data_IF_820677964324
#
_entry.id   IF_820677964324
#
_cell.length_a   1.000
_cell.length_b   1.000
_cell.length_c   1.000
_cell.angle_alpha   90.00
_cell.angle_beta   90.00
_cell.angle_gamma   90.00
#
_symmetry.space_group_name_H-M   'P 1'
#
loop_
_entity.id
_entity.type
_entity.pdbx_description
1 polymer ?
#
# COMPACT_ATOMS: atom_id res chain seq x y z
N UNK A 1 17.09 -3.38 14.03
CA UNK A 1 17.93 -4.42 13.10
C UNK A 1 17.87 -4.25 11.84
N UNK A 2 18.87 -4.82 11.29
CA UNK A 2 18.95 -4.46 9.78
C UNK A 2 17.46 -5.02 9.54
N UNK A 3 16.65 -4.77 8.07
CA UNK A 3 15.53 -5.26 7.38
C UNK A 3 16.17 -6.59 6.66
N UNK A 4 15.78 -7.65 7.20
CA UNK A 4 15.87 -9.23 7.15
C UNK A 4 15.02 -9.34 6.23
N UNK A 5 15.66 -10.25 4.62
CA UNK A 5 14.25 -10.70 4.00
C UNK A 5 13.87 -12.25 4.00
N UNK A 6 13.33 -12.89 4.22
CA UNK A 6 12.97 -14.44 4.07
C UNK A 6 11.93 -14.84 3.26
N UNK A 7 12.45 -16.14 2.43
CA UNK A 7 11.51 -16.64 1.56
C UNK A 7 11.39 -17.91 2.51
N UNK A 8 9.79 -18.40 2.46
CA UNK A 8 8.71 -19.34 2.79
C UNK A 8 9.14 -20.33 1.98
N UNK A 9 10.16 -21.36 2.94
CA UNK A 9 10.99 -22.75 1.35
C UNK A 9 9.84 -24.31 2.26
N UNK A 10 9.40 -24.57 1.26
CA UNK A 10 8.55 -26.22 1.60
C UNK A 10 9.22 -27.34 0.80
N UNK A 11 10.36 -27.73 1.82
CA UNK A 11 11.18 -28.78 1.06
C UNK A 11 10.37 -30.47 1.04
N UNK A 12 9.82 -31.28 -0.34
CA UNK A 12 9.50 -32.15 -0.39
C UNK A 12 9.59 -33.26 0.47
N UNK A 13 8.50 -33.60 1.28
CA UNK A 13 8.77 -35.02 2.29
C UNK A 13 8.61 -34.35 3.70
N UNK A 14 8.79 -32.89 4.03
CA UNK A 14 8.64 -32.17 5.07
C UNK A 14 7.54 -31.64 5.21
N UNK A 15 6.55 -31.97 6.82
CA UNK A 15 5.40 -31.26 7.05
C UNK A 15 5.24 -29.73 7.58
N UNK A 16 6.64 -29.15 7.73
CA UNK A 16 6.88 -27.57 8.05
C UNK A 16 7.69 -26.94 7.34
N UNK A 17 7.03 -25.66 7.04
CA UNK A 17 7.70 -24.63 6.25
C UNK A 17 8.85 -24.16 7.05
N UNK A 18 10.28 -23.57 6.10
CA UNK A 18 10.99 -23.03 6.60
C UNK A 18 11.04 -21.85 6.45
N UNK A 19 12.07 -20.86 6.94
CA UNK A 19 12.06 -19.46 6.87
C UNK A 19 13.65 -19.54 6.07
N UNK A 20 14.11 -19.10 5.01
CA UNK A 20 15.22 -19.10 4.08
C UNK A 20 15.60 -17.58 4.42
N UNK A 21 16.85 -16.49 4.45
CA UNK A 21 17.06 -15.54 3.99
C UNK A 21 16.89 -15.34 2.33
N UNK A 22 16.70 -14.59 1.72
CA UNK A 22 16.38 -13.94 0.76
C UNK A 22 17.36 -14.14 -0.08
N UNK A 23 18.61 -13.67 0.05
CA UNK A 23 19.47 -12.94 -0.26
C UNK A 23 20.93 -12.88 -0.34
N UNK A 24 22.06 -12.65 -0.82
CA UNK A 24 23.66 -13.15 -0.37
C UNK A 24 23.94 -12.10 1.11
N UNK A 25 23.36 -10.71 1.21
CA UNK A 25 23.13 -10.37 2.21
C UNK A 25 22.85 -10.23 3.46
N UNK A 26 21.53 -10.96 2.89
CA UNK A 26 20.38 -11.22 4.79
C UNK A 26 21.45 -12.69 5.28
N UNK A 27 22.01 -13.35 4.01
CA UNK A 27 22.45 -14.53 4.98
C UNK A 27 23.66 -14.12 6.21
N UNK A 28 24.61 -13.01 5.62
CA UNK A 28 25.76 -12.24 6.37
C UNK A 28 25.11 -11.68 7.22
N UNK A 29 24.12 -11.11 7.42
CA UNK A 29 23.31 -10.43 8.34
C UNK A 29 22.74 -11.20 8.89
N UNK A 30 22.41 -12.18 8.81
CA UNK A 30 21.96 -13.68 9.94
C UNK A 30 23.23 -14.19 10.45
N UNK A 31 24.00 -14.40 9.91
CA UNK A 31 25.44 -15.03 10.18
C UNK A 31 26.10 -14.09 11.69
N UNK A 32 26.10 -12.39 11.15
CA UNK A 32 26.61 -11.69 12.41
C UNK A 32 25.81 -11.81 13.40
N UNK A 33 24.32 -11.99 13.67
CA UNK A 33 23.67 -12.17 14.82
C UNK A 33 24.05 -13.67 15.75
N UNK A 34 25.00 -14.42 15.49
CA UNK A 34 25.55 -15.45 16.12
C UNK A 34 24.09 -16.22 16.68
N UNK A 35 23.19 -16.20 16.28
CA UNK A 35 21.86 -17.23 16.93
C UNK A 35 22.74 -18.81 16.95
N UNK A 36 22.25 -19.03 17.93
CA UNK A 36 22.87 -20.62 17.94
C UNK A 36 21.44 -21.52 17.81
N UNK A 37 21.51 -23.30 17.63
CA UNK A 37 20.48 -23.98 17.32
C UNK A 37 20.13 -24.15 18.96
N UNK A 38 18.49 -23.86 18.43
CA UNK A 38 17.88 -23.81 20.05
C UNK A 38 17.72 -22.43 20.43
N UNK A 39 17.71 -21.42 19.92
CA UNK A 39 17.61 -20.32 20.64
C UNK A 39 16.09 -20.03 19.82
N UNK A 40 15.19 -19.60 21.08
CA UNK A 40 14.04 -18.67 20.60
C UNK A 40 13.98 -17.64 19.87
N UNK A 41 13.84 -17.04 18.81
CA UNK A 41 13.60 -15.71 18.43
C UNK A 41 12.43 -15.52 18.02
N UNK A 42 11.93 -13.61 18.32
CA UNK A 42 11.16 -13.72 18.05
C UNK A 42 10.95 -12.19 17.37
N UNK A 43 10.08 -12.05 16.01
CA UNK A 43 10.16 -11.20 14.91
C UNK A 43 8.87 -10.68 14.02
N UNK A 44 8.88 -9.74 13.90
CA UNK A 44 7.64 -9.35 13.24
C UNK A 44 7.80 -9.78 11.48
N UNK A 45 7.10 -10.55 10.70
CA UNK A 45 7.14 -10.84 9.48
C UNK A 45 5.94 -9.64 8.95
N UNK A 46 6.96 -9.42 7.63
CA UNK A 46 5.82 -8.38 6.93
C UNK A 46 6.23 -9.11 4.96
N UNK A 47 4.99 -9.46 4.87
CA UNK A 47 4.95 -9.57 3.14
C UNK A 47 5.29 -8.34 2.46
N UNK A 48 6.25 -8.28 1.19
CA UNK A 48 6.35 -6.73 0.80
C UNK A 48 5.06 -6.75 -0.39
N UNK A 49 4.25 -6.04 -0.69
CA UNK A 49 3.28 -5.96 -1.54
C UNK A 49 3.60 -6.41 -3.02
N UNK A 50 2.76 -6.94 -3.89
CA UNK A 50 3.07 -6.93 -5.31
C UNK A 50 3.37 -5.54 -5.63
N UNK A 51 4.83 -5.00 -6.33
CA UNK A 51 5.01 -3.92 -6.82
C UNK A 51 4.04 -3.46 -7.98
N UNK A 52 3.35 -4.24 -8.57
CA UNK A 52 2.44 -3.67 -10.11
C UNK A 52 1.43 -2.92 -9.33
N UNK A 53 0.64 -3.71 -8.19
CA UNK A 53 -0.55 -3.33 -7.80
C UNK A 53 -0.28 -1.92 -7.30
N UNK A 54 1.08 -1.04 -6.70
CA UNK A 54 1.27 -0.30 -5.91
C UNK A 54 1.21 1.06 -6.89
N UNK A 55 1.76 1.06 -8.34
CA UNK A 55 1.58 1.53 -9.50
C UNK A 55 0.37 1.89 -9.89
N UNK A 56 -0.81 1.25 -9.79
CA UNK A 56 -1.59 0.99 -10.18
C UNK A 56 -2.45 2.10 -9.43
N UNK A 57 -2.80 2.00 -8.19
CA UNK A 57 -3.31 2.78 -7.00
C UNK A 57 -2.96 4.21 -6.90
N UNK A 58 -1.81 4.34 -7.11
CA UNK A 58 -1.14 5.73 -6.63
C UNK A 58 -0.84 6.87 -8.07
N UNK A 59 0.08 5.92 -9.20
CA UNK A 59 0.35 6.71 -10.19
C UNK A 59 -1.05 6.92 -10.98
N UNK A 60 -1.49 5.42 -11.44
CA UNK A 60 -2.45 5.88 -12.80
C UNK A 60 -4.23 6.04 -11.88
N UNK A 61 -4.44 5.80 -11.07
CA UNK A 61 -6.16 6.35 -10.48
C UNK A 61 -5.74 8.34 -10.20
N UNK A 62 -4.56 8.32 -9.43
CA UNK A 62 -4.61 9.59 -8.77
C UNK A 62 -3.90 10.50 -10.04
N UNK A 63 -3.56 10.00 -11.37
CA UNK A 63 -2.94 11.07 -11.46
C UNK A 63 -4.28 11.28 -13.11
N UNK A 64 -5.05 10.10 -13.16
CA UNK A 64 -6.57 10.62 -13.74
C UNK A 64 -7.58 11.16 -12.90
N UNK A 65 -7.07 10.92 -11.89
CA UNK A 65 -8.71 11.99 -11.15
C UNK A 65 -7.85 13.73 -10.79
N UNK A 66 -6.91 13.86 -11.16
CA UNK A 66 -6.09 14.79 -10.87
C UNK A 66 -6.57 15.86 -12.31
N UNK A 67 -5.70 15.21 -12.94
CA UNK A 67 -6.23 15.80 -14.66
C UNK A 67 -7.68 16.16 -14.94
N UNK A 68 -8.32 15.56 -14.26
CA UNK A 68 -10.07 15.90 -14.40
C UNK A 68 -10.88 16.79 -13.05
N UNK A 69 -9.69 17.34 -12.97
CA UNK A 69 -10.11 18.16 -11.44
C UNK A 69 -9.61 19.47 -11.52
N UNK A 70 -10.15 20.58 -10.84
CA UNK A 70 -9.32 22.03 -10.89
C UNK A 70 -9.38 22.45 -9.09
N UNK A 71 -9.81 21.64 -8.31
CA UNK A 71 -10.13 22.16 -7.00
C UNK A 71 -8.82 21.84 -5.94
N UNK A 72 -8.06 21.14 -6.86
CA UNK A 72 -6.09 20.79 -6.07
C UNK A 72 -5.40 20.98 -7.09
N UNK A 73 -4.07 22.40 -6.05
CA UNK A 73 -3.19 22.47 -7.51
C UNK A 73 -2.05 21.58 -7.51
N UNK A 74 -2.00 20.23 -6.92
CA UNK A 74 -0.71 19.57 -6.24
C UNK A 74 -1.58 17.85 -6.07
N UNK A 75 -1.03 16.83 -6.87
CA UNK A 75 -1.61 15.50 -6.68
C UNK A 75 -1.37 15.08 -5.15
N UNK A 76 -0.91 15.49 -4.25
CA UNK A 76 -0.87 15.24 -2.43
C UNK A 76 -1.78 16.13 -2.32
N UNK A 77 -1.86 17.08 -2.56
CA UNK A 77 -3.29 17.41 -1.65
C UNK A 77 -4.58 16.86 -2.26
N UNK A 78 -4.67 16.78 -3.48
CA UNK A 78 -5.86 15.70 -3.70
C UNK A 78 -5.54 14.35 -3.24
N UNK A 79 -4.31 13.71 -2.93
CA UNK A 79 -4.02 12.40 -1.88
C UNK A 79 -4.68 12.52 -0.67
N UNK A 80 -3.93 13.72 -0.32
CA UNK A 80 -4.57 14.17 1.41
C UNK A 80 -6.07 14.06 1.84
N UNK A 81 -6.66 14.51 0.35
CA UNK A 81 -8.34 14.78 0.72
C UNK A 81 -8.72 13.59 0.63
N UNK A 82 -8.86 12.68 -0.34
CA UNK A 82 -9.03 11.49 -0.63
C UNK A 82 -8.93 10.38 0.53
N UNK A 83 -7.42 10.48 1.22
CA UNK A 83 -7.23 9.43 2.43
C UNK A 83 -7.91 10.15 3.53
N UNK A 84 -8.50 11.51 3.76
CA UNK A 84 -9.59 11.77 4.96
C UNK A 84 -10.31 11.53 4.88
N UNK A 85 -11.33 10.69 3.64
CA UNK A 85 -12.29 10.99 3.39
C UNK A 85 -13.13 9.00 3.28
N UNK A 86 -11.15 8.33 4.17
CA UNK A 86 -11.66 7.12 4.48
C UNK A 86 -11.43 6.57 5.46
N UNK A 87 -11.16 5.43 5.91
CA UNK A 87 -10.29 4.70 7.28
C UNK A 87 -8.97 4.98 7.87
N UNK A 88 -8.49 4.92 6.78
CA UNK A 88 -6.67 5.43 6.58
C UNK A 88 -6.35 6.56 7.34
N UNK A 89 -6.99 6.95 8.08
CA UNK A 89 -6.35 8.58 8.45
C UNK A 89 -6.17 7.99 10.22
N UNK A 90 -4.89 8.69 11.00
CA UNK A 90 -4.77 8.72 12.22
C UNK A 90 -5.56 10.06 12.81
N UNK A 91 -6.97 9.25 13.80
CA UNK A 91 -7.24 9.86 14.76
C UNK A 91 -6.57 10.80 16.02
N UNK A 92 -6.53 11.77 16.39
CA UNK A 92 -5.66 12.30 17.39
C UNK A 92 -6.97 13.12 18.16
N UNK A 93 -6.99 13.13 19.97
CA UNK A 93 -8.33 14.13 20.78
C UNK A 93 -6.62 14.72 21.04
N UNK A 94 -7.31 16.13 20.46
CA UNK A 94 -7.01 17.60 21.41
C UNK A 94 -6.95 17.13 22.92
N UNK A 95 -6.15 17.18 23.75
CA UNK A 95 -6.59 17.42 25.05
C UNK A 95 -6.98 18.41 25.80
N UNK A 96 -6.84 19.60 25.11
CA UNK A 96 -6.87 20.92 25.25
C UNK A 96 -8.02 21.40 25.00
N UNK A 97 -8.71 21.21 23.46
CA UNK A 97 -9.46 22.10 22.83
C UNK A 97 -10.48 20.69 23.04
N UNK A 98 -10.48 19.17 23.07
CA UNK A 98 -11.16 18.01 23.12
C UNK A 98 -11.53 18.03 21.60
N UNK A 99 -10.77 18.68 20.29
CA UNK A 99 -11.23 18.40 19.47
C UNK A 99 -10.97 17.25 18.42
N UNK A 100 -11.22 16.51 17.97
CA UNK A 100 -10.65 15.19 16.70
C UNK A 100 -10.04 15.78 15.65
N UNK A 101 -8.51 15.60 15.60
CA UNK A 101 -7.93 15.74 14.79
C UNK A 101 -7.50 14.76 13.88
N UNK A 102 -7.82 14.71 12.27
CA UNK A 102 -7.77 13.37 11.28
C UNK A 102 -6.96 13.70 10.48
N UNK A 103 -5.46 13.00 10.52
CA UNK A 103 -4.49 12.64 9.86
C UNK A 103 -4.47 11.79 8.99
N UNK A 104 -4.09 11.97 7.73
CA UNK A 104 -3.95 11.15 6.56
C UNK A 104 -2.89 10.22 6.35
N UNK A 105 -2.88 9.05 6.86
CA UNK A 105 -1.91 8.05 7.09
C UNK A 105 -0.92 8.33 5.55
N UNK A 106 0.39 8.12 5.31
CA UNK A 106 1.04 8.04 4.12
C UNK A 106 0.98 6.58 3.33
N UNK A 107 1.11 7.04 1.89
CA UNK A 107 0.92 5.65 1.09
C UNK A 107 2.26 5.26 0.83
N UNK A 108 2.89 5.40 1.68
CA UNK A 108 4.64 4.45 1.03
C UNK A 108 4.53 3.09 1.42
N UNK A 109 5.29 3.00 0.25
CA UNK A 109 4.94 0.99 0.34
C UNK A 109 5.71 0.45 1.64
N UNK A 110 6.63 1.12 2.52
CA UNK A 110 7.35 0.56 3.44
C UNK A 110 5.81 0.82 5.12
N UNK A 111 5.30 1.51 4.66
CA UNK A 111 4.01 1.71 6.24
C UNK A 111 2.84 0.83 5.99
N UNK A 112 2.66 0.06 4.30
CA UNK A 112 1.30 -0.48 4.82
C UNK A 112 1.71 -1.56 4.09
N UNK A 113 0.68 -2.55 4.68
CA UNK A 113 0.75 -3.71 4.26
C UNK A 113 -0.57 -4.39 3.11
N UNK A 114 -0.18 -5.91 2.62
CA UNK A 114 -1.63 -5.94 1.12
C UNK A 114 -2.90 -5.73 1.81
N UNK A 115 -3.15 -6.34 2.98
CA UNK A 115 -4.49 -6.16 3.25
C UNK A 115 -5.02 -4.22 3.10
N UNK A 116 -3.98 -3.49 4.21
CA UNK A 116 -4.61 -2.58 4.16
C UNK A 116 -4.50 -1.85 3.24
N UNK A 117 -3.90 -2.29 1.98
CA UNK A 117 -4.08 -1.88 0.70
C UNK A 117 -4.95 -1.45 -0.04
N UNK A 118 -5.33 -3.10 0.05
CA UNK A 118 -6.57 -3.49 -0.72
C UNK A 118 -8.03 -2.95 0.06
N UNK A 119 -7.72 -2.52 1.38
CA UNK A 119 -9.02 -1.91 2.00
C UNK A 119 -9.09 -0.26 1.61
N UNK A 120 -7.97 0.52 1.23
CA UNK A 120 -7.82 1.81 0.91
C UNK A 120 -8.05 1.63 0.00
N UNK A 121 -7.98 1.06 -1.33
CA UNK A 121 -8.33 0.81 -2.12
C UNK A 121 -9.94 0.74 -2.50
N UNK A 122 -10.60 -0.02 -1.92
CA UNK A 122 -11.87 -0.06 -1.92
C UNK A 122 -12.52 0.48 -1.20
N UNK A 123 -12.16 1.44 -0.48
CA UNK A 123 -12.76 2.86 0.19
C UNK A 123 -12.76 3.67 -0.70
N UNK A 124 -11.40 4.33 -1.56
CA UNK A 124 -11.12 5.33 -2.43
C UNK A 124 -11.75 5.26 -3.68
N UNK A 125 -12.44 4.05 -4.28
CA UNK A 125 -13.33 4.19 -5.39
C UNK A 125 -14.65 4.71 -5.06
N UNK A 126 -15.53 4.71 -3.96
CA UNK A 126 -16.54 4.94 -3.92
C UNK A 126 -16.67 6.66 -3.32
N UNK A 127 -15.92 6.92 -3.09
CA UNK A 127 -15.09 8.71 -3.03
C UNK A 127 -15.20 9.49 -3.78
N UNK A 128 -14.43 8.82 -4.79
CA UNK A 128 -13.76 9.46 -6.03
C UNK A 128 -14.84 9.16 -6.69
N UNK A 129 -15.76 8.79 -7.29
CA UNK A 129 -17.47 8.52 -7.90
C UNK A 129 -18.00 9.45 -7.31
N UNK A 130 -18.18 9.64 -5.74
CA UNK A 130 -18.95 10.47 -5.40
C UNK A 130 -18.61 12.08 -5.28
N UNK A 131 -17.65 12.34 -5.55
CA UNK A 131 -16.69 13.84 -5.23
C UNK A 131 -16.83 14.29 -7.09
N UNK A 132 -15.86 13.60 -7.70
CA UNK A 132 -15.48 14.12 -9.23
C UNK A 132 -16.27 13.51 -10.08
N UNK A 133 -16.89 11.90 -9.83
CA UNK A 133 -17.61 11.23 -11.38
C UNK A 133 -19.21 10.98 -10.82
N UNK A 134 -19.99 11.74 -10.18
CA UNK A 134 -21.34 11.41 -9.71
C UNK A 134 -22.47 10.30 -10.72
N UNK A 135 -22.01 10.59 -11.78
CA UNK A 135 -22.83 10.15 -12.43
C UNK A 135 -22.74 8.83 -13.79
N UNK A 136 -21.21 8.28 -12.82
CA UNK A 136 -20.72 7.01 -13.34
C UNK A 136 -20.50 6.14 -12.23
N UNK A 137 -20.09 4.85 -12.98
CA UNK A 137 -19.79 3.48 -12.43
C UNK A 137 -18.86 3.39 -11.74
N UNK A 138 -18.37 1.98 -10.91
CA UNK A 138 -17.25 2.20 -10.82
C UNK A 138 -16.34 1.13 -11.88
N UNK A 139 -16.93 0.20 -12.80
CA UNK A 139 -16.68 -0.53 -13.78
C UNK A 139 -16.00 0.40 -15.26
N UNK A 140 -16.88 1.72 -15.20
CA UNK A 140 -16.54 2.84 -16.06
C UNK A 140 -14.86 3.64 -15.34
N UNK A 141 -15.16 3.84 -14.10
CA UNK A 141 -13.42 4.46 -13.93
C UNK A 141 -12.62 3.49 -13.92
N UNK A 142 -12.78 2.03 -13.30
CA UNK A 142 -11.69 0.77 -13.82
C UNK A 142 -11.06 1.15 -15.29
N UNK A 143 -12.93 1.00 -16.12
CA UNK A 143 -12.50 1.27 -17.34
C UNK A 143 -11.54 1.93 -18.41
N UNK A 144 -11.71 3.56 -18.12
CA UNK A 144 -11.10 5.00 -17.85
C UNK A 144 -9.72 5.15 -17.49
N UNK A 145 -9.45 4.23 -16.30
CA UNK A 145 -7.89 4.43 -15.72
C UNK A 145 -7.41 3.46 -16.28
N UNK A 146 -7.76 2.29 -17.12
CA UNK A 146 -7.04 0.94 -18.01
C UNK A 146 -6.69 1.55 -18.97
N UNK A 147 -7.51 2.41 -19.85
CA UNK A 147 -7.96 2.86 -21.24
C UNK A 147 -6.41 4.22 -20.87
N UNK A 148 -6.50 4.88 -20.52
CA UNK A 148 -5.57 6.42 -20.00
C UNK A 148 -4.39 5.57 -19.68
N UNK A 149 -3.90 4.54 -18.97
CA UNK A 149 -2.86 3.79 -18.75
C UNK A 149 -2.16 3.42 -19.87
N UNK A 150 -3.23 2.56 -20.65
CA UNK A 150 -2.56 2.18 -22.05
C UNK A 150 -2.30 3.39 -22.82
N UNK A 151 -3.07 4.47 -23.26
CA UNK A 151 -2.50 5.51 -24.14
C UNK A 151 -1.21 6.09 -23.10
N UNK A 152 -0.53 6.01 -21.79
CA UNK A 152 0.41 6.65 -21.48
C UNK A 152 1.73 5.41 -21.78
N UNK A 153 1.48 4.36 -22.47
CA UNK A 153 2.26 3.60 -22.87
C UNK A 153 2.12 2.58 -21.31
N UNK A 154 1.83 2.36 -20.35
CA UNK A 154 2.36 1.55 -19.27
C UNK A 154 0.81 0.52 -19.02
N UNK A 155 1.32 -0.77 -19.06
CA UNK A 155 0.98 -1.94 -19.19
C UNK A 155 -0.36 -2.03 -18.23
N UNK A 156 -1.05 -2.08 -18.51
CA UNK A 156 -2.66 -2.63 -17.90
C UNK A 156 -2.67 -2.16 -16.00
N UNK A 157 -3.68 -1.78 -15.77
CA UNK A 157 -3.69 -1.11 -14.47
C UNK A 157 -4.93 -1.87 -13.73
N UNK A 158 -5.44 -2.66 -14.02
CA UNK A 158 -6.39 -3.62 -13.14
C UNK A 158 -6.56 -5.26 -13.44
#
# INVERSE_FOLDING_TARGET
MPDLSFVVFNPPGHGQPYLVPSSAFDIKSVERLRWKHGDVITSEFRKPRSGPHHRQVFGGLLRFVFEAQERFDTPEALRCFLTLNTSFCIECVDQATGQVLRFPRSWSYREMDETEFKQLKEELLPVILKEFFPHEGIDWLKASVNQQAFMDGLMSFF
#
